data_IF_903950533885
#
_entry.id   IF_903950533885
#
_cell.length_a   1.000
_cell.length_b   1.000
_cell.length_c   1.000
_cell.angle_alpha   90.00
_cell.angle_beta   90.00
_cell.angle_gamma   90.00
#
_symmetry.space_group_name_H-M   'P 1'
#
loop_
_entity.id
_entity.type
_entity.pdbx_description
1 polymer ?
#
# COMPACT_ATOMS: atom_id res chain seq x y z
N UNK A 1 27.41 -22.55 -10.65
CA UNK A 1 27.91 -23.27 -11.42
C UNK A 1 28.88 -22.34 -12.05
N UNK A 2 28.74 -20.98 -12.41
CA UNK A 2 29.71 -20.07 -13.20
C UNK A 2 31.01 -19.65 -12.42
N UNK A 3 30.99 -19.41 -11.75
CA UNK A 3 32.05 -19.66 -10.88
C UNK A 3 33.18 -20.87 -10.67
N UNK A 4 32.81 -21.72 -10.87
CA UNK A 4 33.98 -23.08 -10.90
C UNK A 4 33.90 -23.44 -12.01
N UNK A 5 33.89 -23.15 -13.24
CA UNK A 5 34.32 -22.64 -14.63
C UNK A 5 35.42 -21.95 -14.91
N UNK A 6 35.07 -20.68 -14.33
CA UNK A 6 35.75 -19.44 -14.41
C UNK A 6 37.09 -19.71 -13.80
N UNK A 7 37.27 -20.42 -12.72
CA UNK A 7 38.34 -21.04 -12.11
C UNK A 7 39.09 -22.40 -12.77
N UNK A 8 38.66 -22.73 -13.48
CA UNK A 8 39.24 -24.23 -14.71
C UNK A 8 39.89 -23.23 -15.88
N UNK A 9 38.79 -21.88 -16.53
CA UNK A 9 39.65 -21.35 -17.50
C UNK A 9 40.85 -20.69 -17.04
N UNK A 10 40.98 -20.19 -16.18
CA UNK A 10 42.50 -19.56 -15.69
C UNK A 10 43.51 -20.37 -15.40
N UNK A 11 42.80 -21.40 -14.81
CA UNK A 11 44.31 -22.14 -14.48
C UNK A 11 44.73 -22.87 -15.98
N UNK A 12 43.67 -23.58 -16.77
CA UNK A 12 43.86 -23.82 -17.95
C UNK A 12 44.67 -23.16 -19.14
N UNK A 13 44.10 -21.39 -19.04
CA UNK A 13 45.28 -20.65 -19.47
C UNK A 13 46.61 -20.36 -18.69
N UNK A 14 46.95 -20.36 -17.71
CA UNK A 14 48.53 -20.47 -17.11
C UNK A 14 49.00 -21.62 -17.50
N UNK A 15 48.87 -22.40 -17.88
CA UNK A 15 49.06 -24.30 -18.06
C UNK A 15 49.57 -23.70 -19.79
N UNK A 16 48.80 -23.28 -20.94
CA UNK A 16 49.10 -22.82 -22.10
C UNK A 16 50.23 -22.25 -22.27
N UNK A 17 50.37 -20.96 -21.58
CA UNK A 17 51.08 -20.13 -21.60
C UNK A 17 52.06 -20.45 -21.34
N UNK A 18 52.31 -21.47 -20.17
CA UNK A 18 53.74 -21.79 -19.54
C UNK A 18 54.19 -23.14 -20.45
N UNK A 19 53.30 -23.91 -20.87
CA UNK A 19 53.75 -24.98 -22.09
C UNK A 19 54.21 -24.17 -23.19
N UNK A 20 53.73 -22.95 -23.87
CA UNK A 20 53.94 -22.29 -25.31
C UNK A 20 55.21 -21.65 -24.83
N UNK A 21 55.44 -20.84 -23.64
CA UNK A 21 57.04 -20.33 -22.99
C UNK A 21 58.43 -21.50 -22.91
N UNK A 22 57.90 -22.69 -22.53
CA UNK A 22 58.55 -23.87 -22.51
C UNK A 22 58.78 -24.31 -23.61
N UNK A 23 58.21 -24.19 -24.55
CA UNK A 23 58.67 -25.09 -25.87
C UNK A 23 59.71 -23.72 -27.04
N UNK A 24 59.54 -22.42 -26.27
CA UNK A 24 60.20 -21.54 -26.87
C UNK A 24 62.16 -21.31 -26.08
N UNK A 25 62.50 -22.23 -25.02
CA UNK A 25 63.34 -21.95 -24.14
C UNK A 25 64.16 -23.04 -24.81
N UNK A 26 64.40 -24.11 -25.42
CA UNK A 26 65.18 -25.13 -25.76
C UNK A 26 66.38 -25.11 -24.82
N UNK A 27 67.07 -26.32 -23.99
CA UNK A 27 67.96 -26.98 -23.32
C UNK A 27 67.72 -26.34 -21.96
N UNK A 28 66.54 -26.44 -21.19
CA UNK A 28 66.13 -26.44 -19.48
C UNK A 28 66.57 -27.69 -18.91
N UNK A 29 67.05 -27.84 -18.25
CA UNK A 29 67.02 -29.07 -16.78
C UNK A 29 65.81 -29.30 -16.34
N UNK A 30 65.38 -30.39 -16.65
CA UNK A 30 63.77 -31.01 -15.94
C UNK A 30 63.36 -30.76 -14.55
N UNK A 31 64.53 -30.45 -13.82
CA UNK A 31 64.13 -30.21 -12.25
C UNK A 31 63.89 -28.51 -12.03
N UNK A 32 64.59 -27.64 -12.83
CA UNK A 32 63.89 -26.57 -13.13
C UNK A 32 62.96 -26.08 -13.73
N UNK A 33 62.48 -26.78 -14.23
CA UNK A 33 61.40 -26.93 -14.97
C UNK A 33 59.82 -27.19 -14.14
N UNK A 34 60.39 -28.29 -13.18
CA UNK A 34 59.39 -28.57 -12.40
C UNK A 34 59.40 -27.21 -11.35
N UNK A 35 60.33 -27.17 -10.61
CA UNK A 35 60.35 -25.90 -9.63
C UNK A 35 59.50 -24.74 -10.06
N UNK A 36 59.94 -24.30 -11.62
CA UNK A 36 59.20 -22.65 -12.40
C UNK A 36 57.86 -22.95 -12.59
N UNK A 37 57.47 -24.21 -13.14
CA UNK A 37 56.00 -24.90 -12.99
C UNK A 37 55.13 -24.70 -11.82
N UNK A 38 56.08 -25.18 -10.38
CA UNK A 38 54.95 -25.11 -9.38
C UNK A 38 54.89 -23.81 -8.73
N UNK A 39 55.81 -22.95 -8.70
CA UNK A 39 56.00 -21.31 -8.81
C UNK A 39 54.49 -20.43 -9.30
N UNK A 40 54.61 -21.07 -10.12
CA UNK A 40 53.64 -20.24 -11.44
C UNK A 40 52.20 -20.91 -11.27
N UNK A 41 52.18 -22.28 -10.47
CA UNK A 41 50.37 -22.68 -9.98
C UNK A 41 50.52 -21.91 -8.74
N UNK A 42 51.28 -21.91 -7.80
CA UNK A 42 51.13 -21.37 -6.37
C UNK A 42 50.64 -19.73 -6.51
N UNK A 43 51.25 -19.08 -7.68
CA UNK A 43 51.38 -17.74 -7.84
C UNK A 43 50.01 -17.52 -8.64
N UNK A 44 49.70 -18.57 -9.28
CA UNK A 44 47.96 -18.32 -9.89
C UNK A 44 46.89 -18.50 -8.84
N UNK A 45 47.15 -19.26 -8.15
CA UNK A 45 46.37 -19.66 -6.92
C UNK A 45 45.94 -18.43 -6.04
N UNK A 46 46.89 -18.05 -5.52
CA UNK A 46 47.36 -16.65 -4.57
C UNK A 46 46.11 -15.91 -4.47
N UNK A 47 45.44 -15.21 -5.96
CA UNK A 47 44.45 -14.28 -6.42
C UNK A 47 43.63 -14.73 -6.26
N UNK A 48 43.17 -16.13 -6.77
CA UNK A 48 41.86 -17.46 -6.32
C UNK A 48 41.19 -17.11 -5.23
N UNK A 49 42.70 -17.65 -4.51
CA UNK A 49 41.89 -17.46 -3.06
C UNK A 49 41.59 -16.78 -2.03
N UNK A 50 42.71 -15.30 -2.51
CA UNK A 50 41.97 -14.30 -2.00
C UNK A 50 40.47 -13.52 -2.34
N UNK A 51 40.61 -13.72 -3.67
CA UNK A 51 38.94 -13.51 -3.79
C UNK A 51 38.11 -14.22 -3.62
N UNK A 52 37.96 -15.16 -3.16
CA UNK A 52 37.17 -16.32 -2.53
C UNK A 52 37.23 -15.65 -1.42
N UNK A 53 38.23 -15.54 -0.52
CA UNK A 53 38.02 -15.18 0.72
C UNK A 53 37.67 -14.18 1.17
N UNK A 54 37.34 -12.86 0.42
CA UNK A 54 37.22 -11.72 0.22
C UNK A 54 35.83 -11.23 -0.17
N UNK A 55 34.74 -12.83 -1.14
CA UNK A 55 34.09 -12.63 -1.78
C UNK A 55 32.75 -13.37 -0.18
N UNK A 56 33.62 -14.13 0.48
CA UNK A 56 32.60 -14.54 1.53
C UNK A 56 32.50 -14.14 2.64
N UNK A 57 33.46 -12.88 3.14
CA UNK A 57 33.43 -11.84 3.40
C UNK A 57 32.15 -10.84 2.89
N UNK A 58 32.71 -10.35 2.00
CA UNK A 58 31.54 -9.34 1.56
C UNK A 58 29.99 -10.14 1.57
N UNK A 59 29.68 -11.42 1.21
CA UNK A 59 28.93 -12.12 1.05
C UNK A 59 28.08 -12.44 2.79
N UNK A 60 28.82 -12.65 3.61
CA UNK A 60 28.40 -12.71 4.75
C UNK A 60 28.41 -11.25 5.77
N UNK A 61 29.02 -9.88 5.28
CA UNK A 61 28.33 -8.40 5.68
C UNK A 61 27.22 -8.05 5.11
N UNK A 62 26.84 -8.47 3.71
CA UNK A 62 25.73 -7.84 3.12
C UNK A 62 24.17 -9.18 3.22
N UNK A 63 24.55 -10.54 3.78
CA UNK A 63 23.99 -11.21 4.61
C UNK A 63 23.33 -10.09 5.84
N UNK A 64 24.33 -10.09 6.86
CA UNK A 64 23.83 -9.48 8.08
C UNK A 64 23.05 -7.95 8.06
N UNK A 65 23.86 -7.06 6.71
CA UNK A 65 22.90 -5.93 6.60
C UNK A 65 21.76 -6.07 6.33
N UNK A 66 21.24 -6.98 5.57
CA UNK A 66 20.28 -7.22 5.47
C UNK A 66 19.41 -8.23 5.88
N UNK A 67 19.53 -8.51 7.01
CA UNK A 67 19.03 -9.32 8.74
C UNK A 67 18.89 -7.98 9.17
N UNK A 68 19.85 -7.28 9.22
CA UNK A 68 19.60 -5.81 10.23
C UNK A 68 18.29 -5.39 9.82
N UNK A 69 18.81 -4.91 8.00
CA UNK A 69 17.23 -3.93 7.56
C UNK A 69 16.13 -4.83 7.88
N UNK A 70 15.91 -6.04 7.79
CA UNK A 70 14.55 -7.05 7.95
C UNK A 70 13.95 -6.91 9.38
N UNK A 71 14.94 -7.01 10.50
CA UNK A 71 14.58 -6.42 11.77
C UNK A 71 14.00 -5.37 12.12
N UNK A 72 14.51 -4.21 11.38
CA UNK A 72 14.36 -2.87 11.44
C UNK A 72 13.16 -2.26 11.29
N UNK A 73 13.04 -3.02 9.53
CA UNK A 73 11.56 -3.10 8.89
C UNK A 73 10.63 -3.55 9.68
N UNK A 74 10.40 -4.82 10.30
CA UNK A 74 9.74 -5.64 11.09
C UNK A 74 9.10 -4.93 12.52
N UNK A 75 9.95 -4.00 13.14
CA UNK A 75 9.83 -3.72 14.57
C UNK A 75 9.06 -1.93 13.79
N UNK A 76 9.18 -1.37 12.96
CA UNK A 76 8.94 -0.61 12.41
C UNK A 76 7.44 -0.68 12.32
N UNK A 77 7.21 -1.67 11.53
CA UNK A 77 5.55 -2.36 11.04
C UNK A 77 5.15 -2.24 12.30
N UNK A 78 5.98 -3.40 13.69
CA UNK A 78 4.83 -3.62 14.44
C UNK A 78 4.57 -1.99 15.39
N UNK A 79 5.54 -1.39 15.75
CA UNK A 79 5.24 0.10 16.11
C UNK A 79 4.12 0.89 15.34
N UNK A 80 4.18 0.85 14.19
CA UNK A 80 3.36 1.62 13.83
C UNK A 80 1.87 0.84 13.60
N UNK A 81 1.36 -0.62 14.05
CA UNK A 81 0.36 -1.22 14.00
C UNK A 81 0.34 -0.82 15.68
N UNK A 82 0.99 -0.33 16.71
CA UNK A 82 1.19 -0.25 17.94
C UNK A 82 -0.07 1.20 18.21
N UNK A 83 0.48 2.30 17.10
CA UNK A 83 0.66 3.70 17.22
C UNK A 83 -1.18 3.69 16.35
N UNK A 84 -1.42 2.88 15.47
CA UNK A 84 -3.10 2.56 15.03
C UNK A 84 -3.96 1.98 15.65
N UNK A 85 -3.20 1.28 16.58
CA UNK A 85 -4.31 1.12 17.84
C UNK A 85 -4.54 2.13 18.40
N UNK A 86 -3.76 3.09 18.82
CA UNK A 86 -3.91 4.01 19.84
C UNK A 86 -4.31 5.38 19.16
N UNK A 87 -4.20 5.46 18.49
CA UNK A 87 -4.44 6.92 17.41
C UNK A 87 -6.35 6.40 16.51
N UNK A 88 -6.38 7.55 16.76
CA UNK A 88 -8.39 7.79 16.82
C UNK A 88 -8.41 8.41 15.04
N UNK A 89 -7.32 9.12 14.28
CA UNK A 89 -7.20 9.28 12.65
C UNK A 89 -6.32 8.84 12.27
N UNK A 90 -6.76 9.13 11.26
CA UNK A 90 -5.77 8.42 9.98
C UNK A 90 -5.43 9.82 9.44
N UNK A 91 -3.90 9.33 9.77
CA UNK A 91 -2.32 10.46 9.22
C UNK A 91 -2.64 11.11 8.70
N UNK A 92 -3.05 10.72 6.96
CA UNK A 92 -2.70 11.38 5.66
C UNK A 92 -4.13 12.18 5.91
N UNK A 93 -5.07 12.17 6.10
CA UNK A 93 -6.28 12.95 5.93
C UNK A 93 -6.67 13.46 7.24
N UNK A 94 -6.62 13.38 8.34
CA UNK A 94 -6.70 13.77 9.58
C UNK A 94 -8.42 13.59 9.88
N UNK A 95 -8.92 13.06 9.20
CA UNK A 95 -10.51 11.72 9.57
C UNK A 95 -10.17 10.90 10.78
N UNK A 96 -11.39 10.59 10.92
CA UNK A 96 -11.09 9.19 12.08
C UNK A 96 -10.81 7.81 11.08
N UNK A 97 -10.57 7.50 11.87
CA UNK A 97 -9.96 6.21 11.33
C UNK A 97 -11.07 4.92 11.22
N UNK A 98 -10.81 3.85 10.58
CA UNK A 98 -11.62 2.71 10.68
C UNK A 98 -12.53 2.14 11.88
N UNK A 99 -11.36 2.29 13.22
CA UNK A 99 -11.70 1.51 13.79
C UNK A 99 -11.80 2.65 14.87
N UNK A 100 -12.27 4.04 14.71
CA UNK A 100 -12.51 4.93 15.85
C UNK A 100 -14.30 4.74 15.21
N UNK A 101 -14.27 4.97 13.64
CA UNK A 101 -15.43 4.79 13.25
C UNK A 101 -16.70 4.17 13.34
N UNK A 102 -15.91 2.84 13.95
CA UNK A 102 -16.58 1.47 14.34
C UNK A 102 -17.15 1.50 15.41
N UNK A 103 -16.27 3.08 16.17
CA UNK A 103 -16.43 2.78 17.78
C UNK A 103 -17.79 3.71 17.95
N UNK A 104 -17.59 4.76 17.04
CA UNK A 104 -18.74 5.96 17.22
C UNK A 104 -19.84 5.78 16.85
N UNK A 105 -20.05 4.80 15.75
CA UNK A 105 -20.85 4.21 15.04
C UNK A 105 -21.75 3.02 15.88
N UNK A 106 -21.18 2.73 16.71
CA UNK A 106 -21.54 1.71 17.75
C UNK A 106 -22.29 2.43 19.17
N UNK A 107 -21.74 4.19 19.31
CA UNK A 107 -22.67 5.22 19.67
C UNK A 107 -23.70 5.36 19.62
N UNK A 108 -23.87 5.52 17.95
CA UNK A 108 -24.94 6.38 17.56
C UNK A 108 -25.93 5.31 17.57
N UNK A 109 -25.85 3.74 17.37
CA UNK A 109 -26.58 2.80 17.45
C UNK A 109 -27.10 2.68 18.92
N UNK A 110 -27.01 2.70 19.88
CA UNK A 110 -26.83 2.87 21.67
C UNK A 110 -27.64 4.02 21.93
N UNK A 111 -27.58 4.76 21.09
CA UNK A 111 -28.31 6.44 21.34
C UNK A 111 -29.51 6.38 20.82
N UNK A 112 -29.34 6.10 19.50
CA UNK A 112 -30.94 5.66 18.86
C UNK A 112 -31.88 4.99 19.31
N UNK A 113 -30.90 3.47 19.52
CA UNK A 113 -32.22 2.54 20.52
C UNK A 113 -32.98 3.18 21.98
N UNK A 114 -32.03 4.13 22.07
CA UNK A 114 -32.48 4.75 23.46
C UNK A 114 -34.24 5.50 22.80
N UNK A 115 -34.17 6.39 21.70
CA UNK A 115 -35.24 6.86 21.26
C UNK A 115 -34.36 8.61 20.97
N UNK A 116 -33.64 8.63 21.09
CA UNK A 116 -32.34 9.90 21.00
C UNK A 116 -32.51 10.53 19.89
N UNK A 117 -32.39 9.81 18.57
CA UNK A 117 -32.68 10.54 17.27
C UNK A 117 -32.19 9.54 16.03
N UNK A 118 -32.34 9.68 14.89
CA UNK A 118 -32.57 9.44 14.03
C UNK A 118 -30.66 9.17 13.31
N UNK A 119 -30.25 8.49 12.59
CA UNK A 119 -29.34 8.68 11.46
C UNK A 119 -28.92 7.72 10.31
N UNK A 120 -27.89 8.30 9.69
CA UNK A 120 -28.34 8.18 8.33
C UNK A 120 -26.05 7.33 8.12
N UNK A 121 -25.93 6.48 7.87
CA UNK A 121 -24.68 5.82 7.28
C UNK A 121 -24.64 6.23 5.88
N UNK A 122 -23.34 6.65 5.33
CA UNK A 122 -23.03 6.43 4.16
C UNK A 122 -21.55 6.19 4.01
N UNK A 123 -21.26 5.50 2.88
CA UNK A 123 -20.02 5.21 2.10
C UNK A 123 -19.61 5.63 1.06
N UNK A 124 -18.62 6.83 0.53
CA UNK A 124 -18.18 7.18 -0.50
C UNK A 124 -16.95 6.71 -0.80
N UNK A 125 -16.52 6.87 -2.42
CA UNK A 125 -15.57 6.33 -2.63
C UNK A 125 -15.10 7.34 -4.01
N UNK A 126 -13.82 7.94 -3.92
CA UNK A 126 -13.22 8.01 -5.17
C UNK A 126 -13.27 7.35 -6.12
N UNK A 127 -13.97 7.89 -6.92
CA UNK A 127 -13.41 7.02 -8.70
C UNK A 127 -12.39 6.63 -9.24
N UNK A 128 -12.15 5.60 -10.04
CA UNK A 128 -11.01 5.51 -10.57
C UNK A 128 -9.65 6.38 -9.95
N UNK A 129 -9.84 6.05 -8.91
CA UNK A 129 -8.46 6.50 -7.89
C UNK A 129 -6.99 6.13 -8.04
N UNK A 130 -7.33 4.61 -8.55
CA UNK A 130 -6.05 3.83 -9.00
C UNK A 130 -5.48 4.46 -10.38
N UNK A 131 -5.95 4.68 -10.97
CA UNK A 131 -5.74 5.37 -12.18
C UNK A 131 -4.93 6.78 -12.02
N UNK A 132 -5.57 7.58 -11.04
CA UNK A 132 -4.85 8.84 -10.85
C UNK A 132 -3.47 8.52 -10.03
N UNK A 133 -3.16 7.40 -9.49
CA UNK A 133 -2.03 6.78 -8.54
C UNK A 133 -1.25 6.28 -9.59
N UNK A 134 -1.94 5.62 -10.74
CA UNK A 134 -0.85 5.16 -11.64
C UNK A 134 -0.29 6.28 -12.70
N UNK A 135 -1.39 6.90 -13.53
CA UNK A 135 -0.57 8.00 -13.94
C UNK A 135 -0.03 9.39 -13.43
N UNK A 136 -0.11 9.74 -12.50
CA UNK A 136 0.39 11.03 -11.66
C UNK A 136 1.16 10.62 -10.34
N UNK A 137 1.20 8.98 -9.84
CA UNK A 137 2.05 8.82 -8.78
C UNK A 137 1.57 8.78 -7.40
N UNK A 138 1.84 8.36 -6.24
CA UNK A 138 1.49 8.31 -5.24
C UNK A 138 1.43 9.68 -4.68
N UNK A 139 2.32 10.37 -4.93
CA UNK A 139 2.34 11.37 -3.80
C UNK A 139 0.81 12.76 -4.60
N UNK A 140 0.46 12.22 -5.40
CA UNK A 140 -0.86 13.05 -5.87
C UNK A 140 -1.67 12.46 -5.31
N UNK A 141 -2.33 11.07 -5.69
CA UNK A 141 -3.29 10.38 -4.58
C UNK A 141 -3.66 11.26 -3.58
N UNK A 142 -2.67 11.15 -2.71
CA UNK A 142 -2.82 11.40 -1.24
C UNK A 142 -3.04 13.14 -1.17
N UNK A 143 -2.58 13.91 -2.63
CA UNK A 143 -3.26 15.70 -2.18
C UNK A 143 -4.35 15.04 -2.44
N UNK A 144 -4.90 14.23 -3.45
CA UNK A 144 -6.18 14.28 -3.93
C UNK A 144 -7.06 13.77 -2.51
N UNK A 145 -6.85 12.83 -1.67
CA UNK A 145 -7.53 11.94 -0.87
C UNK A 145 -7.62 13.18 0.40
N UNK A 146 -6.21 14.09 0.75
CA UNK A 146 -6.52 15.17 1.66
C UNK A 146 -7.69 16.61 1.12
N UNK A 147 -7.89 16.73 -0.05
CA UNK A 147 -8.43 17.70 -0.71
C UNK A 147 -9.84 16.93 -1.00
N UNK A 148 -10.03 15.64 -1.34
CA UNK A 148 -11.61 15.01 -0.41
C UNK A 148 -12.20 15.16 0.98
N UNK A 149 -11.16 14.77 1.72
CA UNK A 149 -11.56 14.94 3.16
C UNK A 149 -11.74 16.42 3.94
N UNK A 150 -10.98 16.97 2.76
CA UNK A 150 -11.06 18.46 3.66
C UNK A 150 -12.67 19.13 2.66
N UNK A 151 -12.93 19.00 2.29
CA UNK A 151 -14.17 19.02 0.89
C UNK A 151 -15.79 18.33 1.85
N UNK A 152 -15.32 17.34 2.11
CA UNK A 152 -16.10 16.57 2.91
C UNK A 152 -16.47 17.01 4.56
N UNK A 153 -15.44 17.40 5.32
CA UNK A 153 -15.60 18.41 6.23
C UNK A 153 -16.47 19.74 6.59
N UNK A 154 -15.90 20.05 5.45
CA UNK A 154 -16.60 21.71 5.22
C UNK A 154 -18.32 21.41 5.02
N UNK A 155 -18.48 20.17 4.21
CA UNK A 155 -20.10 20.31 4.10
C UNK A 155 -20.80 19.33 4.95
N UNK A 156 -19.84 19.38 6.29
CA UNK A 156 -20.62 18.42 7.28
C UNK A 156 -20.62 19.39 8.45
N UNK A 157 -21.80 18.88 8.84
CA UNK A 157 -21.36 19.56 10.53
C UNK A 157 -21.01 19.28 11.37
N UNK A 158 -20.34 19.96 12.52
CA UNK A 158 -20.21 19.41 13.71
C UNK A 158 -20.19 17.90 14.65
N UNK A 159 -21.46 17.51 14.55
CA UNK A 159 -22.06 16.73 15.10
C UNK A 159 -22.10 15.32 14.16
N UNK A 160 -21.49 15.33 12.62
CA UNK A 160 -21.55 14.48 11.80
C UNK A 160 -20.31 13.99 12.12
N UNK A 161 -20.25 12.69 11.58
CA UNK A 161 -18.58 12.15 11.23
C UNK A 161 -18.16 11.98 10.19
N UNK A 162 -17.10 11.99 9.76
CA UNK A 162 -16.25 11.51 8.83
C UNK A 162 -14.75 10.72 9.02
N UNK A 163 -14.77 9.30 8.68
CA UNK A 163 -14.02 8.83 8.77
C UNK A 163 -12.79 8.26 7.46
N UNK A 164 -11.62 7.75 7.35
CA UNK A 164 -11.01 6.96 6.40
C UNK A 164 -11.40 5.30 6.67
N UNK A 165 -11.94 4.75 5.79
CA UNK A 165 -12.36 3.44 5.89
C UNK A 165 -11.14 2.57 5.25
N UNK A 166 -10.85 2.93 4.06
CA UNK A 166 -9.92 1.93 3.24
C UNK A 166 -8.80 3.01 2.32
N UNK A 167 -8.03 2.36 1.59
CA UNK A 167 -7.27 3.71 0.51
C UNK A 167 -8.06 4.96 0.20
N UNK A 168 -9.26 5.01 -0.47
CA UNK A 168 -10.06 5.51 -1.18
C UNK A 168 -11.87 5.84 -0.81
N UNK A 169 -11.87 5.32 -0.01
CA UNK A 169 -13.26 5.13 0.84
C UNK A 169 -13.03 5.90 1.96
N UNK A 170 -14.47 6.27 2.41
CA UNK A 170 -14.54 7.24 3.52
C UNK A 170 -16.17 6.89 3.63
N UNK A 171 -15.96 6.47 5.42
CA UNK A 171 -17.38 6.10 5.87
C UNK A 171 -17.86 7.70 6.64
N UNK A 172 -18.99 7.71 6.79
CA UNK A 172 -19.92 9.11 7.33
C UNK A 172 -20.93 8.83 8.09
N UNK A 173 -21.04 9.46 9.00
CA UNK A 173 -22.34 9.56 9.54
C UNK A 173 -23.06 10.97 10.34
N UNK A 174 -24.35 10.71 9.67
CA UNK A 174 -25.53 11.81 9.28
C UNK A 174 -26.45 12.36 10.41
N UNK A 175 -25.85 13.04 11.44
CA UNK A 175 -26.83 13.04 12.91
C UNK A 175 -28.06 13.52 12.56
N UNK A 176 -29.17 13.41 13.08
CA UNK A 176 -30.20 13.59 12.61
C UNK A 176 -30.78 13.62 11.31
N UNK A 177 -30.67 12.55 10.48
CA UNK A 177 -30.58 12.86 8.55
C UNK A 177 -31.52 12.06 8.58
N UNK A 178 -32.10 12.36 7.41
CA UNK A 178 -33.36 11.30 6.59
C UNK A 178 -31.87 10.80 5.38
N UNK A 179 -32.84 9.70 4.92
CA UNK A 179 -32.08 8.96 3.77
C UNK A 179 -31.81 10.33 2.58
N UNK A 180 -33.11 10.96 2.20
CA UNK A 180 -33.17 11.85 1.36
C UNK A 180 -32.22 13.09 1.25
N UNK A 181 -32.25 13.54 2.54
CA UNK A 181 -31.19 14.38 2.78
C UNK A 181 -30.09 14.39 2.83
N UNK A 182 -29.48 12.80 3.02
CA UNK A 182 -28.16 12.37 3.07
C UNK A 182 -27.76 12.09 1.57
N UNK A 183 -28.69 11.99 0.37
CA UNK A 183 -29.10 11.92 -0.78
C UNK A 183 -28.25 13.03 -1.48
N UNK A 184 -29.01 14.40 -1.10
CA UNK A 184 -28.27 15.66 -0.87
C UNK A 184 -27.43 15.62 -0.77
N UNK A 185 -26.47 15.77 0.36
CA UNK A 185 -25.42 15.99 1.24
C UNK A 185 -24.29 15.47 0.61
N UNK A 186 -24.71 14.06 0.03
CA UNK A 186 -23.71 13.29 -0.42
C UNK A 186 -23.24 13.91 -1.62
N UNK A 187 -24.49 13.85 -2.42
CA UNK A 187 -24.30 14.47 -4.14
C UNK A 187 -23.75 15.95 -4.34
N UNK A 188 -23.91 16.74 -3.45
CA UNK A 188 -23.66 18.00 -2.98
C UNK A 188 -21.94 17.56 -3.39
N UNK A 189 -21.45 17.25 -2.48
CA UNK A 189 -19.93 16.63 -2.20
C UNK A 189 -19.47 16.21 -3.56
N UNK A 190 -20.03 15.34 -4.06
CA UNK A 190 -19.45 14.65 -5.17
C UNK A 190 -19.61 15.87 -6.48
N UNK A 191 -20.27 16.56 -6.96
CA UNK A 191 -20.48 17.43 -7.22
C UNK A 191 -19.60 18.57 -7.45
N UNK A 192 -18.79 19.01 -6.39
CA UNK A 192 -17.48 19.98 -5.44
C UNK A 192 -16.44 18.95 -5.70
N UNK A 193 -16.64 17.96 -5.89
CA UNK A 193 -15.50 17.17 -5.97
C UNK A 193 -15.62 17.16 -7.70
N UNK A 194 -16.23 16.89 -8.34
CA UNK A 194 -16.15 16.93 -9.89
C UNK A 194 -15.74 18.28 -10.60
N UNK A 195 -16.02 19.45 -9.60
CA UNK A 195 -15.47 20.77 -10.44
C UNK A 195 -14.08 20.96 -10.38
N UNK A 196 -12.93 19.87 -9.41
CA UNK A 196 -11.60 20.14 -9.25
C UNK A 196 -11.32 19.44 -10.41
N UNK A 197 -10.66 20.64 -10.99
CA UNK A 197 -9.34 20.28 -12.19
C UNK A 197 -8.05 19.85 -11.41
N UNK A 198 -7.57 18.50 -11.46
CA UNK A 198 -6.24 17.90 -10.70
C UNK A 198 -5.20 18.56 -11.46
N UNK A 199 -5.10 18.72 -12.94
CA UNK A 199 -3.91 19.62 -13.37
C UNK A 199 -4.28 20.00 -14.79
N UNK A 200 -3.84 21.39 -15.31
CA UNK A 200 -4.01 22.45 -16.29
C UNK A 200 -3.73 21.41 -17.76
N UNK A 201 -3.34 20.30 -17.39
CA UNK A 201 -2.50 19.21 -18.11
C UNK A 201 -3.43 17.99 -19.12
N UNK A 202 -4.02 17.76 -17.65
CA UNK A 202 -4.60 16.45 -18.00
C UNK A 202 -6.17 16.66 -17.49
N UNK A 203 -7.17 16.31 -19.00
CA UNK A 203 -8.72 16.16 -18.23
C UNK A 203 -9.42 15.21 -17.32
N UNK A 204 -8.29 14.20 -16.53
CA UNK A 204 -8.79 13.48 -15.54
C UNK A 204 -9.54 14.46 -14.71
N UNK A 205 -10.88 14.49 -14.51
CA UNK A 205 -11.76 14.94 -13.60
C UNK A 205 -11.78 13.64 -12.45
N UNK A 206 -12.03 14.16 -11.43
CA UNK A 206 -11.99 13.19 -10.11
C UNK A 206 -13.74 13.59 -10.07
N UNK A 207 -13.67 12.23 -9.52
CA UNK A 207 -15.84 12.11 -9.16
C UNK A 207 -15.10 11.07 -8.11
N UNK A 208 -16.89 11.26 -7.22
CA UNK A 208 -16.91 9.87 -6.27
C UNK A 208 -18.06 9.78 -5.96
N UNK A 209 -18.40 8.07 -5.85
CA UNK A 209 -19.92 7.66 -5.72
C UNK A 209 -20.05 7.31 -3.85
N UNK A 210 -21.23 7.51 -3.81
CA UNK A 210 -21.46 7.09 -3.02
C UNK A 210 -22.71 6.07 -2.41
N UNK A 211 -22.57 5.46 -1.13
CA UNK A 211 -23.66 4.56 -0.94
C UNK A 211 -24.38 5.07 0.71
N UNK A 212 -25.88 5.14 0.66
CA UNK A 212 -26.21 5.39 2.06
C UNK A 212 -27.05 4.67 2.52
N UNK A 213 -27.49 4.02 3.62
CA UNK A 213 -28.41 3.43 4.45
C UNK A 213 -28.89 4.06 5.59
N UNK A 214 -30.07 4.36 6.22
CA UNK A 214 -30.86 4.89 7.50
C UNK A 214 -30.45 3.60 8.69
N UNK A 215 -30.35 4.34 9.68
CA UNK A 215 -30.78 2.76 10.78
C UNK A 215 -32.17 2.78 11.31
N UNK A 216 -32.50 1.92 10.95
CA UNK A 216 -33.87 1.47 11.15
C UNK A 216 -34.51 0.05 12.14
N UNK A 217 -33.17 0.75 13.24
CA UNK A 217 -34.09 0.11 14.73
C UNK A 217 -33.26 -1.53 15.15
N UNK A 218 -32.81 -2.29 13.96
CA UNK A 218 -32.27 -3.67 14.49
C UNK A 218 -30.91 -3.89 13.61
N UNK A 219 -30.09 -3.18 12.94
CA UNK A 219 -29.06 -3.57 12.23
C UNK A 219 -27.70 -3.16 12.96
N UNK A 220 -26.49 -4.29 13.48
CA UNK A 220 -25.47 -3.98 14.04
C UNK A 220 -24.86 -3.12 13.00
N UNK A 221 -23.66 -2.47 13.76
CA UNK A 221 -22.88 -0.94 12.99
C UNK A 221 -22.09 -1.89 11.79
N UNK A 222 -21.84 -3.45 12.13
CA UNK A 222 -21.52 -4.22 10.73
C UNK A 222 -22.16 -3.69 9.36
N UNK A 223 -23.20 -4.36 9.89
CA UNK A 223 -24.81 -4.32 8.58
C UNK A 223 -24.80 -3.18 7.96
N UNK A 224 -24.91 -2.02 9.08
CA UNK A 224 -24.58 -0.35 8.51
C UNK A 224 -24.23 -0.19 7.17
N UNK A 225 -22.65 -1.03 7.73
CA UNK A 225 -21.66 -0.66 6.76
C UNK A 225 -21.43 -1.24 5.67
N UNK A 226 -22.15 -2.84 5.86
CA UNK A 226 -22.25 -3.56 5.02
C UNK A 226 -23.34 -2.84 3.70
N UNK A 227 -24.40 -2.72 4.34
CA UNK A 227 -25.53 -1.69 3.80
C UNK A 227 -25.08 -0.39 2.58
N UNK A 228 -24.62 0.19 3.38
CA UNK A 228 -23.83 1.10 2.36
C UNK A 228 -23.02 1.05 1.70
N UNK A 229 -22.01 0.33 1.54
CA UNK A 229 -21.13 -0.10 0.67
C UNK A 229 -21.60 -1.38 -0.82
N UNK A 230 -23.06 -1.74 -0.56
CA UNK A 230 -23.67 -2.55 -0.82
C UNK A 230 -24.33 -1.52 -2.51
N UNK A 231 -25.26 -0.55 -1.53
CA UNK A 231 -25.68 1.06 -2.30
C UNK A 231 -24.26 1.60 -3.12
N UNK A 232 -23.57 1.67 -2.40
CA UNK A 232 -21.74 2.17 -2.98
C UNK A 232 -21.43 1.37 -4.55
N UNK A 233 -21.79 0.40 -4.36
CA UNK A 233 -21.71 -1.23 -5.70
C UNK A 233 -22.47 -0.99 -6.55
N UNK A 234 -23.64 -0.57 -6.35
CA UNK A 234 -25.14 -0.10 -7.21
C UNK A 234 -25.12 0.99 -7.68
N UNK A 235 -24.33 2.24 -6.95
CA UNK A 235 -24.02 3.60 -7.70
C UNK A 235 -22.76 3.56 -8.60
N UNK A 236 -21.94 2.57 -8.29
CA UNK A 236 -20.57 2.12 -9.10
C UNK A 236 -21.36 1.60 -10.72
N UNK A 237 -21.60 0.75 -10.79
CA UNK A 237 -22.64 -0.26 -11.75
C UNK A 237 -22.79 0.72 -12.57
N UNK A 238 -23.74 1.49 -12.21
CA UNK A 238 -24.56 2.14 -12.67
C UNK A 238 -23.98 3.57 -13.48
N UNK A 239 -22.54 3.57 -13.59
CA UNK A 239 -22.20 5.01 -14.38
C UNK A 239 -20.94 5.49 -13.63
N UNK A 240 -20.68 5.32 -11.71
CA UNK A 240 -19.71 6.31 -11.31
C UNK A 240 -20.75 7.75 -11.09
N UNK A 241 -19.74 8.71 -10.34
CA UNK A 241 -20.69 10.23 -9.90
C UNK A 241 -21.97 9.78 -9.67
N UNK A 242 -22.14 9.14 -8.43
CA UNK A 242 -23.54 9.05 -8.58
C UNK A 242 -23.78 8.65 -7.06
N UNK A 243 -24.63 8.54 -6.59
CA UNK A 243 -25.25 8.22 -4.70
C UNK A 243 -26.43 7.22 -4.54
N UNK A 244 -26.22 6.20 -4.14
CA UNK A 244 -27.53 5.41 -4.35
C UNK A 244 -27.88 5.28 -2.68
N UNK A 245 -29.28 4.94 -2.19
CA UNK A 245 -29.58 4.16 -1.31
C UNK A 245 -29.78 2.98 -1.00
N UNK A 246 -29.63 2.22 0.47
CA UNK A 246 -29.79 1.00 -0.03
C UNK A 246 -31.35 0.04 0.27
N UNK A 247 -31.67 0.14 -0.46
CA UNK A 247 -33.20 -0.73 -0.16
C UNK A 247 -33.55 -2.21 0.69
N UNK A 248 -34.08 -1.19 2.00
CA UNK A 248 -33.90 -1.80 3.17
C UNK A 248 -35.43 -2.92 3.05
N UNK A 249 -35.22 -3.75 2.95
CA UNK A 249 -36.25 -4.71 3.08
C UNK A 249 -36.53 -5.98 4.67
N UNK A 250 -37.43 -4.86 5.34
CA UNK A 250 -37.58 -5.44 6.74
C UNK A 250 -37.31 -7.12 6.55
N UNK A 251 -36.94 -7.59 7.43
CA UNK A 251 -37.05 -9.07 7.77
C UNK A 251 -38.43 -9.59 7.84
N UNK A 252 -38.68 -10.73 7.31
CA UNK A 252 -40.38 -10.96 7.56
C UNK A 252 -39.72 -11.97 8.75
N UNK A 253 -40.25 -11.47 10.17
CA UNK A 253 -40.31 -12.37 11.29
C UNK A 253 -41.35 -13.42 11.18
N UNK A 254 -40.61 -14.47 10.98
CA UNK A 254 -41.42 -15.75 10.79
C UNK A 254 -41.83 -16.26 12.54
#
# INVERSE_FOLDING_TARGET
MQKSQMNVVVIGGAAIVYGGLLALLGDIDVRQMAFTGFAVVILALIPVLLINLSTKKFAAEVSEVNSQLKASKDALAEVKTRLAQITTLDELTGCSNKRHFEDLLMQHVAMSERGAYSFTVAVTQLDQFSEIVDRQGLARGNEVLQLFSRIVKAALREVDVIARLDTDKFGLVLSGCSEEDALVIISRVSQLISQIQVNDKDDLKITASGGITSYHGTEQPGDLIGHAEQALLSAIELGSDRVAGYNYVEPVVA
#
